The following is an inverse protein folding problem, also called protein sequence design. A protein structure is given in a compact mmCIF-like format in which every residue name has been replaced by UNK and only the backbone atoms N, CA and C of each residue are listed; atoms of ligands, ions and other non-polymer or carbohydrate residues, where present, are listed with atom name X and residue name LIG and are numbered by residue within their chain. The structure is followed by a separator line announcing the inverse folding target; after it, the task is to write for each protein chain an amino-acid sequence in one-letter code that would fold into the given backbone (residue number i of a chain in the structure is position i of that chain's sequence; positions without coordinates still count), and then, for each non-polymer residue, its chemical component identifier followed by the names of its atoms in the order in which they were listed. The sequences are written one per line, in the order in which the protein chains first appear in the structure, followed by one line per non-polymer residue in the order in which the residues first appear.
data_IF_513241687259
#
_entry.id   IF_513241687259
#
_cell.length_a   1.000
_cell.length_b   1.000
_cell.length_c   1.000
_cell.angle_alpha   90.00
_cell.angle_beta   90.00
_cell.angle_gamma   90.00
#
_symmetry.space_group_name_H-M   'P 1'
#
loop_
_entity.id
_entity.type
_entity.pdbx_description
1 polymer ?
#
# COMPACT_ATOMS: atom_id res chain seq x y z
N UNK A 1 18.04 -4.36 -22.48
CA UNK A 1 17.79 -4.54 -21.05
C UNK A 1 16.72 -3.24 -20.61
N UNK A 2 15.53 -3.00 -20.65
CA UNK A 2 14.79 -2.02 -20.05
C UNK A 2 14.46 -2.20 -18.59
N UNK A 3 14.80 -0.62 -18.22
CA UNK A 3 15.32 -0.51 -16.84
C UNK A 3 13.89 -0.59 -16.04
N UNK A 4 12.97 -1.38 -16.00
CA UNK A 4 11.66 -1.18 -15.29
C UNK A 4 11.30 0.11 -14.20
N UNK A 5 10.45 0.48 -15.01
CA UNK A 5 10.18 2.26 -14.40
C UNK A 5 9.42 2.56 -13.13
N UNK A 6 8.84 1.25 -12.77
CA UNK A 6 8.33 0.74 -11.69
C UNK A 6 9.20 0.84 -10.40
N UNK A 7 10.44 0.90 -10.45
CA UNK A 7 11.61 1.09 -9.00
C UNK A 7 12.02 2.43 -9.13
N UNK A 8 11.57 3.02 -10.07
CA UNK A 8 12.68 4.86 -9.65
C UNK A 8 11.32 5.64 -8.96
N UNK A 9 9.80 5.68 -8.92
CA UNK A 9 9.14 6.15 -8.60
C UNK A 9 9.05 5.63 -6.28
N UNK A 10 8.80 3.92 -6.56
CA UNK A 10 9.47 3.84 -5.23
C UNK A 10 10.21 4.38 -4.27
N UNK A 11 11.75 4.77 -4.50
CA UNK A 11 12.76 5.33 -3.90
C UNK A 11 12.82 6.18 -3.69
N UNK A 12 11.89 7.28 -4.72
CA UNK A 12 11.90 8.90 -4.06
C UNK A 12 10.77 9.27 -3.05
N UNK A 13 9.39 7.80 -3.08
CA UNK A 13 8.34 7.98 -1.87
C UNK A 13 8.97 7.43 -0.16
N UNK A 14 9.87 6.69 -0.60
CA UNK A 14 10.38 5.75 0.68
C UNK A 14 11.25 7.25 1.15
N UNK A 15 11.69 7.78 0.92
CA UNK A 15 12.35 8.94 1.78
C UNK A 15 11.22 10.24 2.61
N UNK A 16 9.71 9.91 1.85
CA UNK A 16 8.91 10.61 2.29
C UNK A 16 8.19 10.01 3.93
N UNK A 17 8.51 8.53 4.26
CA UNK A 17 8.70 7.82 5.44
C UNK A 17 9.47 8.80 6.33
N UNK A 18 8.63 9.03 7.65
CA UNK A 18 9.73 9.24 8.75
C UNK A 18 10.82 8.57 9.19
N UNK A 19 12.07 8.85 8.97
CA UNK A 19 12.87 7.92 9.33
C UNK A 19 12.43 7.38 10.66
N UNK A 20 12.27 5.94 11.03
CA UNK A 20 11.55 5.02 11.85
C UNK A 20 11.78 6.30 13.17
N UNK A 21 10.73 6.76 13.71
CA UNK A 21 11.39 7.56 14.99
C UNK A 21 11.45 6.56 15.90
N UNK A 22 12.49 6.69 16.10
CA UNK A 22 13.03 5.59 17.45
C UNK A 22 12.22 5.53 18.83
N UNK A 23 11.43 6.16 18.73
CA UNK A 23 10.20 6.03 20.27
C UNK A 23 9.37 5.25 19.25
N UNK A 24 9.32 5.02 17.97
CA UNK A 24 7.67 4.18 17.63
C UNK A 24 8.10 2.81 17.38
N UNK A 25 9.93 2.61 17.39
CA UNK A 25 10.14 1.11 17.64
C UNK A 25 10.36 1.07 18.74
N UNK A 26 10.64 1.75 19.65
CA UNK A 26 10.93 1.54 21.00
C UNK A 26 9.40 1.32 21.60
N UNK A 27 8.25 1.54 21.26
CA UNK A 27 6.75 1.56 21.53
C UNK A 27 6.52 -0.03 21.29
N UNK A 28 6.65 -0.37 19.76
CA UNK A 28 6.51 -1.61 19.18
C UNK A 28 7.24 -3.00 20.33
N UNK A 29 8.87 -2.59 20.37
CA UNK A 29 9.53 -3.53 21.28
C UNK A 29 8.99 -3.78 22.28
N UNK A 30 8.19 -2.52 23.22
CA UNK A 30 7.99 -2.85 24.40
C UNK A 30 6.91 -3.11 24.47
N UNK A 31 5.94 -3.27 23.27
CA UNK A 31 4.36 -4.24 23.18
C UNK A 31 4.74 -5.49 22.58
N UNK A 32 6.25 -5.97 22.04
CA UNK A 32 6.65 -7.36 22.32
C UNK A 32 6.54 -7.94 23.37
N UNK A 33 7.65 -7.43 24.19
CA UNK A 33 7.55 -7.64 25.83
C UNK A 33 6.54 -8.11 26.67
N UNK A 34 5.56 -7.48 25.67
CA UNK A 34 3.95 -7.18 26.75
C UNK A 34 3.10 -8.07 26.10
N UNK A 35 3.78 -9.02 25.14
CA UNK A 35 2.82 -10.35 24.12
C UNK A 35 1.79 -9.92 23.77
N UNK A 36 2.10 -8.80 23.07
CA UNK A 36 0.95 -8.13 22.58
C UNK A 36 0.98 -8.52 20.66
N UNK A 37 0.00 -9.04 20.32
CA UNK A 37 -0.17 -10.13 18.78
C UNK A 37 1.08 -8.88 18.09
N UNK A 38 1.44 -9.41 17.11
CA UNK A 38 2.75 -9.07 16.12
C UNK A 38 1.80 -8.54 14.69
N UNK A 39 0.58 -8.90 14.78
CA UNK A 39 -0.29 -8.41 13.16
C UNK A 39 -1.93 -8.90 13.57
N UNK A 40 -2.53 -8.47 13.22
CA UNK A 40 -4.37 -8.51 13.24
C UNK A 40 -4.93 -6.68 13.39
N UNK A 41 -5.75 -6.56 13.90
CA UNK A 41 -6.52 -5.73 14.47
C UNK A 41 -6.09 -4.62 14.90
N UNK A 42 -5.30 -4.91 16.11
CA UNK A 42 -4.41 -4.58 17.14
C UNK A 42 -3.05 -4.60 17.45
N UNK A 43 -2.95 -5.31 16.36
CA UNK A 43 -0.91 -5.30 16.09
C UNK A 43 0.00 -4.65 16.02
N UNK A 44 0.62 -4.86 16.81
CA UNK A 44 1.83 -3.85 16.72
C UNK A 44 2.46 -3.38 15.45
N UNK A 45 2.30 -3.67 14.34
CA UNK A 45 3.12 -3.43 12.67
C UNK A 45 1.58 -3.61 11.80
N UNK A 46 0.80 -3.42 12.53
CA UNK A 46 -0.50 -3.22 11.65
C UNK A 46 -0.52 -1.99 10.47
N UNK A 47 -0.50 -0.53 11.79
CA UNK A 47 -0.28 0.25 11.44
C UNK A 47 0.69 0.77 10.32
N UNK A 48 2.03 -0.12 10.83
CA UNK A 48 3.20 -0.07 9.31
C UNK A 48 3.16 -0.54 8.25
N UNK A 49 2.31 -1.80 8.54
CA UNK A 49 1.61 -2.37 6.86
C UNK A 49 0.77 -1.76 6.41
N UNK A 50 -0.30 -1.44 7.55
CA UNK A 50 -0.52 -0.37 6.43
C UNK A 50 -0.22 0.98 5.80
N UNK A 51 0.16 1.89 6.56
CA UNK A 51 1.16 2.49 5.81
C UNK A 51 1.96 2.37 4.62
N UNK A 52 2.69 1.81 4.89
CA UNK A 52 3.60 0.60 3.72
C UNK A 52 2.62 0.37 2.44
N UNK A 53 1.62 0.10 2.61
CA UNK A 53 0.62 -0.14 1.60
C UNK A 53 0.06 0.55 0.82
N UNK A 54 -0.60 1.63 1.62
CA UNK A 54 -1.13 2.51 1.33
C UNK A 54 0.04 3.23 0.26
N UNK A 55 1.31 3.60 0.65
CA UNK A 55 2.13 4.22 -0.06
C UNK A 55 2.75 3.47 -1.38
N UNK A 56 3.01 2.41 -1.10
CA UNK A 56 2.80 1.06 -2.72
C UNK A 56 1.78 1.73 -3.91
N UNK A 57 0.12 1.77 -3.28
CA UNK A 57 -0.44 1.60 -3.98
C UNK A 57 -0.68 2.91 -4.71
N UNK A 58 -0.38 4.24 -3.49
CA UNK A 58 0.05 5.80 -4.23
C UNK A 58 0.44 5.21 -5.56
N UNK A 59 2.18 5.24 -5.25
CA UNK A 59 3.06 4.91 -6.30
C UNK A 59 2.43 4.56 -7.79
N UNK A 60 1.85 3.47 -7.24
CA UNK A 60 1.31 2.23 -8.69
C UNK A 60 0.67 3.48 -9.44
N UNK A 61 -0.44 4.25 -8.76
CA UNK A 61 -1.53 4.99 -9.10
C UNK A 61 -0.80 6.32 -10.40
N UNK A 62 0.41 6.64 -9.30
CA UNK A 62 0.82 7.92 -10.17
C UNK A 62 1.91 7.48 -11.01
N UNK A 63 2.32 6.12 -11.23
CA UNK A 63 2.67 5.75 -12.25
C UNK A 63 1.61 5.50 -13.42
N UNK A 64 0.81 4.98 -13.28
CA UNK A 64 -0.40 4.32 -14.57
C UNK A 64 -1.21 5.90 -14.97
N UNK A 65 -1.35 6.73 -13.77
CA UNK A 65 -1.48 8.27 -14.37
C UNK A 65 -0.61 8.57 -15.06
N UNK A 66 0.63 8.25 -15.08
CA UNK A 66 1.67 9.22 -15.77
C UNK A 66 1.66 8.45 -16.99
N UNK A 67 1.26 7.05 -17.61
CA UNK A 67 1.76 6.41 -18.80
C UNK A 67 0.26 7.14 -19.39
N UNK A 68 -0.90 6.96 -18.59
CA UNK A 68 -2.30 7.44 -19.65
C UNK A 68 -2.36 8.58 -19.61
N UNK A 69 -1.80 9.89 -18.65
CA UNK A 69 -1.70 10.94 -19.62
C UNK A 69 -1.98 11.38 -20.57
N UNK A 70 -0.78 10.94 -21.29
CA UNK A 70 -0.84 11.37 -23.19
C UNK A 70 -1.81 10.98 -23.77
N UNK A 71 -3.02 10.10 -23.64
CA UNK A 71 -3.98 9.28 -24.22
C UNK A 71 -5.26 10.75 -24.15
N UNK A 72 -5.54 10.17 -25.20
CA UNK A 72 -7.02 11.41 -25.91
C UNK A 72 -7.80 11.46 -24.55
N UNK A 73 -8.45 12.73 -23.90
CA UNK A 73 -9.36 12.32 -22.89
C UNK A 73 -8.88 12.17 -21.34
N UNK A 74 -7.54 11.93 -21.10
CA UNK A 74 -6.83 12.91 -20.02
C UNK A 74 -7.33 11.88 -18.96
N UNK A 75 -6.61 10.67 -18.67
CA UNK A 75 -6.90 10.05 -17.21
C UNK A 75 -6.35 10.62 -16.18
N UNK A 76 -7.24 10.17 -15.14
CA UNK A 76 -7.20 11.30 -13.86
C UNK A 76 -7.74 10.42 -12.42
N UNK A 77 -7.44 10.75 -11.39
CA UNK A 77 -7.53 10.40 -10.02
C UNK A 77 -9.02 10.97 -9.85
N UNK A 78 -9.81 9.51 -9.52
CA UNK A 78 -11.40 9.83 -8.80
C UNK A 78 -11.60 9.00 -7.14
N UNK A 79 -10.80 9.47 -6.31
CA UNK A 79 -10.45 9.31 -5.68
C UNK A 79 -10.07 8.10 -4.70
N UNK A 80 -10.86 7.57 -3.59
CA UNK A 80 -10.46 6.23 -2.49
C UNK A 80 -11.37 5.71 -2.69
N UNK A 81 -11.09 4.09 -2.92
CA UNK A 81 -12.19 3.13 -2.17
C UNK A 81 -11.78 2.43 -0.90
N UNK A 82 -12.59 1.89 0.06
CA UNK A 82 -11.89 1.58 1.45
C UNK A 82 -11.99 -0.24 1.01
N UNK A 83 -11.25 -0.47 1.03
CA UNK A 83 -10.87 -2.18 1.17
C UNK A 83 -10.13 -2.41 2.67
N UNK A 84 -11.01 -3.68 3.05
CA UNK A 84 -10.56 -4.52 4.53
C UNK A 84 -10.00 -5.85 3.91
N UNK A 85 -8.83 -5.59 3.98
CA UNK A 85 -7.71 -6.51 3.72
C UNK A 85 -7.52 -7.57 4.94
N UNK A 86 -7.52 -8.87 4.94
CA UNK A 86 -7.53 -10.03 5.59
C UNK A 86 -6.36 -10.76 5.69
N UNK A 87 -5.38 -10.76 6.87
CA UNK A 87 -4.27 -11.52 7.57
C UNK A 87 -4.19 -12.39 7.94
N UNK A 88 -3.30 -13.48 8.21
CA UNK A 88 -3.50 -14.78 8.97
C UNK A 88 -4.01 -14.06 10.36
N UNK A 89 -3.34 -13.49 10.88
CA UNK A 89 -4.07 -12.77 12.74
C UNK A 89 -4.85 -11.50 12.31
N UNK A 90 -5.61 -11.24 11.56
CA UNK A 90 -6.67 -10.44 11.52
C UNK A 90 -7.05 -9.31 10.60
N UNK A 91 -7.64 -8.66 10.16
CA UNK A 91 -7.55 -7.89 9.38
C UNK A 91 -7.62 -6.12 9.35
N UNK A 92 -7.72 -5.12 8.23
CA UNK A 92 -7.65 -3.46 8.50
C UNK A 92 -8.06 -3.68 7.37
N UNK A 93 -7.97 -1.86 7.51
CA UNK A 93 -8.72 -1.29 6.30
C UNK A 93 -7.64 -0.15 5.44
N UNK A 94 -7.77 -0.53 4.18
CA UNK A 94 -6.95 0.69 3.03
C UNK A 94 -7.74 1.11 2.58
N UNK A 95 -7.28 2.25 2.18
CA UNK A 95 -7.54 3.31 0.91
C UNK A 95 -6.94 2.85 0.15
N UNK A 96 -7.81 2.57 -1.37
CA UNK A 96 -7.22 2.18 -2.38
C UNK A 96 -7.72 2.89 -3.48
N UNK A 97 -6.67 4.03 -3.95
CA UNK A 97 -6.45 5.10 -4.92
C UNK A 97 -7.55 4.38 -6.39
N UNK A 98 -8.37 4.99 -7.11
CA UNK A 98 -8.74 4.98 -8.31
C UNK A 98 -8.70 6.07 -9.24
N UNK A 99 -9.07 5.36 -10.44
CA UNK A 99 -8.78 6.26 -11.48
C UNK A 99 -9.94 6.56 -12.33
N UNK A 100 -10.22 7.54 -12.99
CA UNK A 100 -11.83 8.03 -13.97
C UNK A 100 -12.02 7.19 -14.88
N UNK A 101 -11.20 6.35 -15.50
CA UNK A 101 -11.25 5.52 -16.64
C UNK A 101 -11.50 4.56 -16.19
N UNK A 102 -11.45 3.87 -14.73
CA UNK A 102 -11.55 2.22 -14.26
C UNK A 102 -10.03 1.53 -14.64
N UNK A 103 -9.27 1.89 -15.03
CA UNK A 103 -8.11 1.17 -16.21
C UNK A 103 -7.03 0.48 -15.19
N UNK A 104 -6.94 1.25 -14.15
CA UNK A 104 -6.02 1.05 -13.08
C UNK A 104 -6.29 -0.53 -12.54
N UNK A 105 -4.96 -1.52 -12.68
CA UNK A 105 -5.00 -2.86 -12.38
C UNK A 105 -3.50 -2.88 -11.20
N UNK A 106 -4.10 -2.43 -9.88
CA UNK A 106 -3.23 -2.35 -8.75
C UNK A 106 -2.80 -3.83 -9.06
N UNK A 107 -1.43 -3.63 -8.39
CA UNK A 107 -0.19 -5.45 -8.22
C UNK A 107 -0.32 -5.59 -7.18
N UNK A 108 0.27 -4.90 -6.04
CA UNK A 108 0.04 -5.49 -4.48
C UNK A 108 -1.42 -6.28 -4.06
N UNK A 109 -2.88 -5.68 -4.47
CA UNK A 109 -3.79 -5.93 -4.10
C UNK A 109 -4.47 -5.98 -5.34
N UNK A 110 -4.79 -7.45 -6.07
CA UNK A 110 -5.76 -7.34 -6.98
C UNK A 110 -6.95 -7.15 -7.07
N UNK A 111 -7.87 -6.68 -7.79
CA UNK A 111 -9.23 -6.35 -7.86
C UNK A 111 -9.80 -7.64 -7.60
N UNK A 112 -10.48 -7.09 -6.93
CA UNK A 112 -11.80 -8.50 -6.21
C UNK A 112 -11.34 -9.00 -5.27
N UNK A 113 -10.19 -8.99 -4.45
CA UNK A 113 -9.31 -9.66 -3.55
C UNK A 113 -8.84 -9.00 -2.56
N UNK A 114 -9.17 -9.81 -1.33
CA UNK A 114 -8.63 -8.82 0.13
C UNK A 114 -7.85 -9.37 0.96
N UNK A 115 -6.54 -10.11 0.02
CA UNK A 115 -4.91 -10.32 0.51
C UNK A 115 -4.13 -9.53 -0.46
N UNK A 116 -2.97 -9.28 0.79
CA UNK A 116 -1.52 -9.10 -0.28
C UNK A 116 -0.85 -9.75 -0.72
N UNK A 117 -0.45 -10.10 -1.91
CA UNK A 117 0.15 -10.74 -2.65
C UNK A 117 -0.02 -12.38 -2.46
N UNK A 118 -1.34 -12.30 -2.61
CA UNK A 118 -1.55 -14.26 -2.50
C UNK A 118 -1.40 -14.93 -3.66
N UNK A 119 -0.73 -15.89 -3.77
CA UNK A 119 -0.55 -16.39 -5.23
C UNK A 119 -2.06 -17.31 -5.07
N UNK A 120 -2.53 -17.31 -6.53
CA UNK A 120 -3.45 -18.37 -6.27
C UNK A 120 -3.10 -19.95 -5.90
N UNK A 121 -3.73 -20.81 -5.13
CA UNK A 121 -3.68 -22.07 -4.57
C UNK A 121 -4.22 -22.95 -5.95
#
# INVERSE_FOLDING_TARGET
MKKDVTTNNIAEQVTKLPSVQNEALAEIIKGLYQGKPLLGSSGLLTSLVKDLTQIALQGEMDSHLHENSLEQGGNRRNGVTTKTIKTGSGSFELAVPRDRNSTFEPQLIKKKTNSINRRAR
#
